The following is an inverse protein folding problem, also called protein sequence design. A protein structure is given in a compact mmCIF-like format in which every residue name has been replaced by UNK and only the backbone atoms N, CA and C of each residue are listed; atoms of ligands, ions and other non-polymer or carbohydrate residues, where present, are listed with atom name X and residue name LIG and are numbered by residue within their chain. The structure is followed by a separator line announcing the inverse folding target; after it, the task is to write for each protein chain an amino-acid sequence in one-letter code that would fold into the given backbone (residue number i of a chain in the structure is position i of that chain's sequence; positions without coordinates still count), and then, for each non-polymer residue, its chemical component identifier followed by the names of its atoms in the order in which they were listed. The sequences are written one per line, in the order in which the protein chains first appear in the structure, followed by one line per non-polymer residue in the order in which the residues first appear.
data_IF_712238707622
#
_entry.id   IF_712238707622
#
_cell.length_a   1.000
_cell.length_b   1.000
_cell.length_c   1.000
_cell.angle_alpha   90.00
_cell.angle_beta   90.00
_cell.angle_gamma   90.00
#
_symmetry.space_group_name_H-M   'P 1'
#
loop_
_entity.id
_entity.type
_entity.pdbx_description
1 polymer ?
#
# COMPACT_ATOMS: atom_id res chain seq x y z
N UNK A 1 37.70 12.15 20.00
CA UNK A 1 36.44 11.64 20.57
C UNK A 1 35.29 13.06 20.71
N UNK A 2 34.25 12.64 20.05
CA UNK A 2 33.17 13.87 19.81
C UNK A 2 31.64 12.99 20.23
N UNK A 3 31.14 13.10 21.22
CA UNK A 3 30.38 12.00 22.08
C UNK A 3 29.02 13.01 21.37
N UNK A 4 28.07 12.16 20.72
CA UNK A 4 26.35 12.31 20.78
C UNK A 4 26.02 13.58 19.86
N UNK A 5 25.47 13.04 18.34
CA UNK A 5 23.99 12.89 18.77
C UNK A 5 23.50 11.44 18.13
N UNK A 6 23.04 10.75 19.54
CA UNK A 6 22.05 9.41 18.89
C UNK A 6 20.68 9.53 19.41
N UNK A 7 20.20 10.86 18.38
CA UNK A 7 19.37 10.82 18.41
C UNK A 7 18.47 11.30 16.70
N UNK A 8 18.28 10.40 16.34
CA UNK A 8 16.85 9.99 15.45
C UNK A 8 16.80 9.31 14.71
N UNK A 9 17.54 7.52 14.85
CA UNK A 9 17.46 6.54 14.56
C UNK A 9 16.30 5.59 14.99
N UNK A 10 15.32 6.17 15.69
CA UNK A 10 14.30 5.25 16.44
C UNK A 10 12.73 5.32 15.44
N UNK A 11 13.44 6.16 14.25
CA UNK A 11 12.09 5.78 13.01
C UNK A 11 11.45 4.73 12.48
N UNK A 12 10.59 4.03 13.15
CA UNK A 12 9.52 3.00 12.81
C UNK A 12 9.71 2.06 12.30
N UNK A 13 9.66 0.98 13.12
CA UNK A 13 9.52 -0.31 13.43
C UNK A 13 7.76 -0.53 13.85
N UNK A 14 7.49 -1.35 12.83
CA UNK A 14 6.02 -1.68 12.68
C UNK A 14 5.84 -3.20 12.74
N UNK A 15 5.35 -3.67 13.37
CA UNK A 15 5.08 -5.09 13.82
C UNK A 15 4.63 -5.54 12.84
N UNK A 16 5.15 -7.05 12.47
CA UNK A 16 4.50 -7.55 11.28
C UNK A 16 3.73 -8.98 12.37
N UNK A 17 2.89 -9.59 11.42
CA UNK A 17 1.98 -10.81 11.94
C UNK A 17 3.39 -12.23 12.57
N UNK A 18 4.24 -11.87 12.18
CA UNK A 18 5.40 -13.22 12.22
C UNK A 18 6.33 -12.79 13.07
N UNK A 19 6.29 -11.75 13.60
CA UNK A 19 7.28 -11.54 14.59
C UNK A 19 8.66 -10.66 14.12
N UNK A 20 8.67 -10.70 12.67
CA UNK A 20 10.27 -10.17 12.12
C UNK A 20 9.58 -8.73 11.55
N UNK A 21 10.47 -8.01 12.36
CA UNK A 21 10.73 -6.58 12.46
C UNK A 21 11.36 -6.33 11.02
N UNK A 22 11.16 -6.10 9.64
CA UNK A 22 11.00 -5.28 8.88
C UNK A 22 11.26 -4.18 8.80
N UNK A 23 12.76 -2.78 9.21
CA UNK A 23 12.38 -1.76 9.05
C UNK A 23 11.54 -0.88 7.16
N UNK A 24 11.19 -0.20 7.82
CA UNK A 24 10.74 0.69 6.45
C UNK A 24 11.91 0.75 5.44
N UNK A 25 13.28 1.10 5.30
CA UNK A 25 14.32 1.20 4.77
C UNK A 25 14.28 -0.30 4.30
N UNK A 26 14.47 -1.15 4.88
CA UNK A 26 14.49 -2.70 4.50
C UNK A 26 13.75 -2.91 2.96
N UNK A 27 12.12 -2.80 3.42
CA UNK A 27 11.25 -3.01 2.54
C UNK A 27 11.16 -2.03 1.80
N UNK A 28 11.31 -0.72 1.74
CA UNK A 28 11.71 0.37 0.19
C UNK A 28 12.72 -0.02 -0.31
N UNK A 29 14.40 -0.87 0.22
CA UNK A 29 14.98 -1.17 -0.29
C UNK A 29 15.01 -2.36 -1.20
N UNK A 30 13.98 -3.20 -0.71
CA UNK A 30 13.77 -4.31 -1.45
C UNK A 30 12.94 -4.55 -2.78
N UNK A 31 11.64 -3.03 -2.36
CA UNK A 31 10.98 -2.34 -3.36
C UNK A 31 12.07 -2.06 -4.74
N UNK A 32 13.09 -1.06 -3.80
CA UNK A 32 13.88 -0.60 -5.30
C UNK A 32 14.82 -1.39 -5.97
N UNK A 33 15.00 -2.77 -5.41
CA UNK A 33 16.04 -3.93 -6.22
C UNK A 33 14.90 -4.11 -7.40
N UNK A 34 13.39 -4.35 -7.10
CA UNK A 34 12.09 -5.01 -8.04
C UNK A 34 11.89 -4.16 -8.96
N UNK A 35 12.03 -2.71 -8.45
CA UNK A 35 11.03 -2.34 -9.37
C UNK A 35 12.12 -0.30 -8.87
N UNK A 36 13.59 -0.68 -9.66
CA UNK A 36 14.38 0.77 -9.22
C UNK A 36 13.71 2.15 -9.64
N UNK A 37 12.98 2.24 -10.84
CA UNK A 37 11.91 3.60 -10.96
C UNK A 37 10.66 3.50 -10.28
N UNK A 38 10.37 2.56 -9.70
CA UNK A 38 8.84 2.31 -9.23
C UNK A 38 8.51 3.64 -8.19
N UNK A 39 7.59 4.73 -8.67
CA UNK A 39 7.13 5.31 -7.61
C UNK A 39 6.17 4.63 -6.33
N UNK A 40 7.01 4.50 -5.26
CA UNK A 40 6.79 3.97 -3.96
C UNK A 40 5.14 4.62 -3.55
N UNK A 41 4.47 3.93 -3.19
CA UNK A 41 3.00 4.59 -2.55
C UNK A 41 2.39 3.73 -1.75
N UNK A 42 2.11 4.16 -0.44
CA UNK A 42 1.62 3.24 0.54
C UNK A 42 0.22 3.70 0.92
N UNK A 43 -0.42 2.86 1.99
CA UNK A 43 -2.07 2.64 1.92
C UNK A 43 -1.46 2.25 3.73
N UNK A 44 -2.22 3.30 4.38
CA UNK A 44 -2.19 2.63 6.02
C UNK A 44 -3.39 2.20 6.37
N UNK A 45 -2.76 1.31 7.02
CA UNK A 45 -3.78 0.29 7.74
C UNK A 45 -3.07 -1.44 7.78
N UNK A 46 -3.61 -2.05 8.38
CA UNK A 46 -3.46 -3.33 8.09
C UNK A 46 -3.22 -4.56 6.62
N UNK A 47 -2.19 -5.07 6.69
CA UNK A 47 -2.42 -6.09 5.06
C UNK A 47 -3.23 -6.52 5.26
N UNK A 48 -4.59 -6.28 4.89
CA UNK A 48 -6.04 -7.00 5.21
C UNK A 48 -6.67 -7.00 3.98
N UNK A 49 -7.91 -8.19 3.31
CA UNK A 49 -8.47 -7.82 2.42
C UNK A 49 -9.39 -6.42 2.40
N UNK A 50 -9.77 -6.67 3.85
CA UNK A 50 -10.99 -5.26 4.11
C UNK A 50 -10.06 -4.29 4.07
N UNK A 51 -8.94 -3.44 4.17
CA UNK A 51 -8.06 -2.77 4.34
C UNK A 51 -7.72 -2.70 2.55
N UNK A 52 -7.43 -3.74 1.91
CA UNK A 52 -7.42 -3.33 0.33
C UNK A 52 -8.55 -3.47 -0.58
N UNK A 53 -9.93 -3.41 0.37
CA UNK A 53 -11.39 -2.92 -0.24
C UNK A 53 -11.73 -1.55 -0.18
N UNK A 54 -12.18 -0.74 -1.43
CA UNK A 54 -12.53 0.99 -1.37
C UNK A 54 -13.78 1.05 0.24
N UNK A 55 -13.61 1.96 0.34
CA UNK A 55 -14.53 2.75 1.53
C UNK A 55 -15.83 3.16 0.21
N UNK A 56 -17.22 3.09 0.80
CA UNK A 56 -18.26 4.23 0.05
C UNK A 56 -17.69 5.58 -0.09
N UNK A 57 -16.66 5.64 0.29
CA UNK A 57 -16.22 7.57 0.21
C UNK A 57 -15.09 7.41 -0.75
N UNK A 58 -14.28 6.06 -0.86
CA UNK A 58 -13.63 6.10 -1.88
C UNK A 58 -13.42 6.22 -3.28
N UNK A 59 -14.28 7.33 -3.86
CA UNK A 59 -15.21 7.72 -4.82
C UNK A 59 -14.21 7.77 -6.20
N UNK A 60 -13.16 8.14 -5.86
CA UNK A 60 -11.59 8.17 -7.00
C UNK A 60 -11.23 7.13 -6.63
N UNK A 61 -11.05 5.85 -6.37
CA UNK A 61 -10.65 4.88 -6.05
C UNK A 61 -9.75 4.42 -4.45
N UNK A 62 -9.21 3.52 -4.18
CA UNK A 62 -8.98 2.80 -3.23
C UNK A 62 -7.50 4.13 -2.89
N UNK A 63 -7.88 5.01 -2.09
CA UNK A 63 -6.59 5.74 -1.56
C UNK A 63 -5.44 4.68 -1.49
N UNK A 64 -4.33 5.50 -1.91
CA UNK A 64 -2.68 5.27 -1.57
C UNK A 64 -1.90 6.51 -1.31
N UNK A 65 -0.92 6.90 -0.65
CA UNK A 65 0.13 8.19 -0.64
C UNK A 65 1.37 8.27 -1.48
N UNK A 66 1.90 9.39 -1.95
CA UNK A 66 3.64 9.60 -1.98
C UNK A 66 3.67 10.29 -0.82
N UNK A 67 5.11 10.06 -0.46
CA UNK A 67 5.85 10.52 0.75
C UNK A 67 6.87 9.25 1.72
N UNK A 68 6.52 9.56 3.12
CA UNK A 68 7.04 8.61 4.21
C UNK A 68 6.07 8.39 4.90
N UNK A 69 5.64 6.72 5.34
CA UNK A 69 4.46 6.43 5.89
C UNK A 69 5.47 6.44 7.11
N UNK A 70 4.01 7.11 8.12
CA UNK A 70 3.78 7.68 9.62
C UNK A 70 3.60 6.93 10.28
N UNK A 71 3.03 5.78 9.71
CA UNK A 71 2.21 4.80 10.99
C UNK A 71 2.05 3.29 9.78
N UNK A 72 1.41 2.41 10.93
CA UNK A 72 0.99 1.02 9.96
C UNK A 72 0.85 1.22 8.68
N UNK A 73 1.02 0.64 7.69
CA UNK A 73 1.05 0.65 6.01
C UNK A 73 1.13 -0.86 5.22
N UNK A 74 1.07 -0.63 4.29
CA UNK A 74 1.00 -1.50 3.04
C UNK A 74 1.45 -0.63 2.27
N UNK A 75 2.54 -1.11 1.16
CA UNK A 75 3.28 -0.39 -0.01
C UNK A 75 3.05 -0.66 -1.16
N UNK A 76 3.89 -0.31 -2.22
CA UNK A 76 3.41 -1.23 -3.51
C UNK A 76 4.05 0.52 -4.48
N UNK A 77 4.32 0.09 -5.66
CA UNK A 77 4.59 1.04 -6.80
C UNK A 77 3.31 1.09 -7.54
N UNK A 78 3.25 2.65 -8.25
CA UNK A 78 2.69 2.57 -9.41
C UNK A 78 2.73 2.09 -10.72
N UNK A 79 3.75 1.31 -11.09
CA UNK A 79 4.25 0.53 -11.52
C UNK A 79 4.01 -1.10 -11.71
N UNK A 80 4.21 -1.36 -10.42
CA UNK A 80 3.12 -2.43 -10.35
C UNK A 80 1.96 -2.64 -10.45
N UNK A 81 1.10 -1.86 -9.50
CA UNK A 81 -0.38 -1.53 -9.99
C UNK A 81 -0.64 -1.82 -11.59
N UNK A 82 0.02 -1.10 -12.04
CA UNK A 82 -0.22 -0.55 -13.48
C UNK A 82 0.00 -2.22 -14.80
N UNK A 83 1.43 -3.09 -13.78
CA UNK A 83 1.93 -3.94 -14.73
C UNK A 83 0.74 -5.09 -14.24
N UNK A 84 -0.38 -5.01 -13.15
CA UNK A 84 -1.31 -6.07 -13.17
C UNK A 84 -2.06 -6.44 -14.35
N UNK A 85 -2.38 -5.14 -15.16
CA UNK A 85 -3.20 -5.04 -16.22
C UNK A 85 -4.99 -4.88 -15.95
N UNK A 86 -5.48 -4.97 -14.68
CA UNK A 86 -6.54 -5.15 -13.61
C UNK A 86 -6.80 -3.79 -13.09
N UNK A 87 -5.76 -3.44 -12.61
CA UNK A 87 -5.88 -2.19 -11.61
C UNK A 87 -5.08 -1.01 -12.26
N UNK A 88 -5.48 0.44 -12.10
CA UNK A 88 -4.96 1.18 -12.60
C UNK A 88 -4.66 2.42 -10.93
N UNK A 89 -3.33 2.90 -11.35
CA UNK A 89 -2.88 4.23 -10.23
C UNK A 89 -2.99 5.28 -10.93
N UNK A 90 -4.04 6.16 -10.34
CA UNK A 90 -4.35 7.27 -10.76
C UNK A 90 -4.27 8.82 -9.77
N UNK A 91 -3.19 9.46 -10.73
CA UNK A 91 -2.60 10.89 -9.46
C UNK A 91 -3.28 11.82 -10.06
N UNK A 92 -4.50 12.13 -9.08
CA UNK A 92 -4.92 13.26 -9.64
C UNK A 92 -5.07 14.18 -8.79
N UNK A 93 -4.39 14.06 -7.50
CA UNK A 93 -4.07 14.98 -6.46
C UNK A 93 -2.86 15.19 -5.51
N UNK A 94 -1.53 15.77 -6.10
CA UNK A 94 -0.25 15.86 -5.51
C UNK A 94 0.37 14.93 -5.27
N UNK A 95 0.33 14.21 -3.86
CA UNK A 95 0.89 13.27 -3.12
C UNK A 95 -0.17 11.84 -3.06
N UNK A 96 -1.59 12.22 -3.38
CA UNK A 96 -2.55 10.73 -3.36
C UNK A 96 -2.71 10.24 -4.67
N UNK A 97 -2.85 9.20 -4.19
CA UNK A 97 -3.64 8.06 -5.89
C UNK A 97 -4.65 7.30 -5.47
N UNK A 98 -4.98 7.52 -6.35
CA UNK A 98 -6.22 6.76 -6.47
C UNK A 98 -6.36 5.04 -6.96
N UNK A 99 -6.52 4.20 -6.58
CA UNK A 99 -6.30 2.49 -7.22
C UNK A 99 -7.92 2.29 -7.66
N UNK A 100 -7.78 2.50 -9.05
CA UNK A 100 -9.04 2.12 -9.79
C UNK A 100 -8.96 0.78 -10.65
N UNK A 101 -9.85 0.14 -11.20
CA UNK A 101 -10.10 -0.58 -11.68
C UNK A 101 -10.30 -0.26 -13.21
N UNK A 102 -8.97 -0.90 -13.88
CA UNK A 102 -9.08 -0.51 -15.68
C UNK A 102 -10.16 -0.89 -16.23
N UNK A 103 -10.57 -2.31 -15.86
CA UNK A 103 -12.70 -3.03 -16.20
C UNK A 103 -13.18 -2.93 -15.28
N UNK A 104 -14.62 -2.81 -15.44
CA UNK A 104 -15.12 -3.13 -14.06
C UNK A 104 -15.53 -1.87 -13.23
N UNK A 105 -16.43 -2.35 -12.46
CA UNK A 105 -17.21 -0.87 -11.68
C UNK A 105 -16.32 -1.05 -10.39
N UNK A 106 -15.99 0.53 -9.87
CA UNK A 106 -15.24 0.42 -8.32
C UNK A 106 -16.68 0.28 -7.50
N UNK A 107 -17.95 0.83 -7.86
CA UNK A 107 -18.94 0.06 -6.71
C UNK A 107 -19.13 -0.87 -6.37
N UNK A 108 -18.91 -2.20 -7.74
CA UNK A 108 -19.11 -3.64 -7.26
C UNK A 108 -18.19 -4.32 -6.12
N UNK A 109 -16.62 -3.47 -6.65
CA UNK A 109 -15.19 -3.39 -5.37
C UNK A 109 -15.76 -3.19 -3.94
N UNK A 110 -16.79 -1.99 -3.81
CA UNK A 110 -16.43 -1.48 -2.82
C UNK A 110 -17.61 -1.93 -1.74
N UNK A 111 -18.50 -2.50 -2.39
CA UNK A 111 -19.58 -4.01 -1.84
C UNK A 111 -19.19 -4.82 -0.82
N UNK A 112 -17.92 -5.11 -1.41
CA UNK A 112 -17.06 -6.44 -0.69
C UNK A 112 -16.68 -6.03 0.09
N UNK A 113 -16.58 -5.28 0.94
CA UNK A 113 -16.01 -4.87 2.02
C UNK A 113 -15.83 -5.24 2.77
N UNK A 114 -17.15 -5.14 3.76
CA UNK A 114 -17.82 -5.91 4.85
C UNK A 114 -17.40 -7.56 4.94
N UNK A 115 -17.30 -8.47 3.46
CA UNK A 115 -17.04 -9.09 3.32
C UNK A 115 -15.58 -10.13 2.79
N UNK A 116 -14.55 -8.49 2.77
CA UNK A 116 -13.30 -8.77 1.69
C UNK A 116 -12.69 -9.87 2.81
N UNK A 117 -12.55 -10.35 3.61
CA UNK A 117 -11.50 -10.96 4.67
C UNK A 117 -12.08 -12.71 4.42
N UNK A 118 -13.07 -12.88 4.13
CA UNK A 118 -14.00 -14.24 3.72
C UNK A 118 -14.24 -14.30 2.33
N UNK A 119 -14.63 -13.57 1.83
CA UNK A 119 -14.92 -13.40 0.46
C UNK A 119 -14.44 -12.36 -0.59
N UNK A 120 -13.04 -12.21 -0.63
CA UNK A 120 -12.50 -10.79 -1.17
C UNK A 120 -12.18 -11.12 -2.26
N UNK A 121 -12.80 -9.45 -2.89
CA UNK A 121 -12.76 -9.32 -4.49
C UNK A 121 -11.80 -9.60 -5.07
N UNK A 122 -11.64 -10.07 -6.45
CA UNK A 122 -10.51 -10.27 -7.10
C UNK A 122 -9.19 -8.75 -7.00
N UNK A 123 -9.63 -8.00 -7.35
CA UNK A 123 -8.81 -5.91 -7.25
C UNK A 123 -7.96 -6.60 -5.70
N UNK A 124 -8.68 -6.85 -4.38
CA UNK A 124 -8.33 -7.20 -3.14
C UNK A 124 -7.39 -7.84 -3.03
N UNK A 125 -7.75 -9.31 -4.31
CA UNK A 125 -6.35 -10.34 -4.00
C UNK A 125 -5.10 -9.82 -4.63
N UNK A 126 -5.66 -8.80 -6.10
CA UNK A 126 -4.39 -8.69 -6.70
C UNK A 126 -3.42 -7.65 -6.17
N UNK A 127 -4.22 -7.10 -5.23
CA UNK A 127 -3.61 -5.55 -4.44
C UNK A 127 -2.57 -6.45 -3.24
N UNK A 128 -3.15 -7.56 -2.83
CA UNK A 128 -2.93 -8.30 -1.50
C UNK A 128 -1.63 -8.86 -2.05
N UNK A 129 -1.38 -9.90 -2.90
CA UNK A 129 -0.50 -9.82 -3.63
C UNK A 129 1.07 -9.03 -4.58
N UNK A 130 0.88 -7.68 -4.90
CA UNK A 130 2.07 -6.28 -5.04
C UNK A 130 1.67 -5.68 -4.28
N UNK A 131 1.60 -6.18 -2.74
CA UNK A 131 1.72 -5.15 -1.62
C UNK A 131 2.57 -5.95 -0.39
N UNK A 132 3.79 -4.91 -0.06
CA UNK A 132 4.37 -5.41 1.16
C UNK A 132 3.75 -5.03 2.55
N UNK A 133 3.87 -5.59 3.55
CA UNK A 133 3.21 -5.08 4.84
C UNK A 133 4.51 -4.42 5.33
N UNK A 134 4.21 -3.20 5.85
CA UNK A 134 5.34 -2.45 7.00
C UNK A 134 4.07 -2.60 8.23
#
# INVERSE_FOLDING_TARGET
MKKIDIILSLQYYLISADGILISIDTAIKKLKKLQPHGTIIYRYGSHTYYNLTPRNTDLDGLSFFAGIPTAKCVLTTVEWVRSTGTLYANNNHGNHYGILPVKGDLKAWMATKNTANTNPHEYSITLKNITIPI
#
